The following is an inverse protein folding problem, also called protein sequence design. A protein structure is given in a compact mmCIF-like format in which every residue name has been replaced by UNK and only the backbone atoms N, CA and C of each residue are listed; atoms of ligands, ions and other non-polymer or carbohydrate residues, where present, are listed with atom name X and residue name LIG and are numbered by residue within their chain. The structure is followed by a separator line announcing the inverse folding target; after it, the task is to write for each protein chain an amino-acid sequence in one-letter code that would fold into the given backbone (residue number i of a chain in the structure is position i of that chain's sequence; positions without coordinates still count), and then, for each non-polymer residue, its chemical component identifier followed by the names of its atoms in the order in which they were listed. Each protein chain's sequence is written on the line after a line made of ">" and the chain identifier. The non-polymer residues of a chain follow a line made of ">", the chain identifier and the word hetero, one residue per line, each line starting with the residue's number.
data_IF_787412014933
#
_entry.id   IF_787412014933
#
_cell.length_a   1.000
_cell.length_b   1.000
_cell.length_c   1.000
_cell.angle_alpha   90.00
_cell.angle_beta   90.00
_cell.angle_gamma   90.00
#
_symmetry.space_group_name_H-M   'P 1'
#
loop_
_entity.id
_entity.type
_entity.pdbx_description
1 polymer ?
#
# COMPACT_ATOMS: atom_id res chain seq x y z
N UNK A 1 -5.10 -23.23 -27.00
CA UNK A 1 -3.50 -21.99 -26.78
C UNK A 1 -4.57 -20.97 -25.75
N UNK A 2 -4.72 -20.87 -24.24
CA UNK A 2 -5.19 -19.58 -23.83
C UNK A 2 -3.99 -19.11 -23.61
N UNK A 3 -3.47 -17.89 -24.09
CA UNK A 3 -2.41 -16.99 -23.38
C UNK A 3 -2.56 -16.77 -22.09
N UNK A 4 -1.95 -16.78 -20.83
CA UNK A 4 -2.35 -16.22 -19.43
C UNK A 4 -0.84 -15.41 -19.76
N UNK A 5 -1.46 -14.19 -20.12
CA UNK A 5 -1.11 -12.55 -19.84
C UNK A 5 -1.72 -12.56 -18.66
N UNK A 6 -1.25 -12.98 -17.03
CA UNK A 6 -2.60 -12.06 -16.31
C UNK A 6 -1.90 -11.14 -15.70
N UNK A 7 -2.06 -10.12 -16.71
CA UNK A 7 -1.60 -8.68 -15.70
C UNK A 7 -3.04 -8.02 -14.71
N UNK A 8 -2.40 -7.68 -13.84
CA UNK A 8 -3.53 -7.42 -13.09
C UNK A 8 -4.05 -5.98 -13.15
N UNK A 9 -5.22 -5.64 -14.06
CA UNK A 9 -5.83 -4.27 -14.54
C UNK A 9 -5.57 -3.24 -13.46
N UNK A 10 -5.11 -2.18 -13.49
CA UNK A 10 -5.44 -0.85 -13.04
C UNK A 10 -6.59 -0.45 -13.19
N UNK A 11 -6.91 -0.40 -11.71
CA UNK A 11 -8.58 0.41 -12.14
C UNK A 11 -8.69 1.82 -11.37
N UNK A 12 -8.45 2.98 -12.56
CA UNK A 12 -8.81 3.92 -12.01
C UNK A 12 -10.01 5.23 -11.32
N UNK A 13 -9.83 5.28 -9.89
CA UNK A 13 -10.78 5.90 -9.54
C UNK A 13 -11.79 7.28 -10.17
N UNK A 14 -11.07 7.78 -11.30
CA UNK A 14 -10.97 9.04 -11.90
C UNK A 14 -11.97 8.70 -13.07
N UNK A 15 -11.90 7.96 -13.70
CA UNK A 15 -12.28 7.02 -15.03
C UNK A 15 -13.54 6.27 -15.35
N UNK A 16 -14.37 6.23 -13.87
CA UNK A 16 -15.10 5.19 -13.96
C UNK A 16 -16.34 5.56 -13.42
N UNK A 17 -17.40 5.64 -13.29
CA UNK A 17 -18.62 5.81 -12.32
C UNK A 17 -18.32 4.83 -11.29
N UNK A 18 -19.11 5.81 -9.62
CA UNK A 18 -18.66 5.03 -8.52
C UNK A 18 -19.21 3.35 -8.41
N UNK A 19 -20.15 3.23 -9.64
CA UNK A 19 -20.81 1.82 -9.05
C UNK A 19 -20.26 1.09 -10.31
N UNK A 20 -19.59 1.36 -11.42
CA UNK A 20 -18.50 0.96 -12.18
C UNK A 20 -17.61 0.40 -11.95
N UNK A 21 -17.08 1.17 -11.19
CA UNK A 21 -15.49 1.16 -10.59
C UNK A 21 -15.93 -0.01 -9.43
N UNK A 22 -17.23 -0.24 -8.73
CA UNK A 22 -17.64 -0.89 -7.54
C UNK A 22 -17.39 -2.45 -8.24
N UNK A 23 -17.97 -1.93 -9.27
CA UNK A 23 -18.20 -3.77 -9.97
C UNK A 23 -16.57 -4.83 -10.71
N UNK A 24 -15.96 -3.23 -11.07
CA UNK A 24 -14.50 -3.63 -11.32
C UNK A 24 -13.54 -3.96 -10.56
N UNK A 25 -14.10 -3.38 -9.47
CA UNK A 25 -12.89 -3.62 -8.24
C UNK A 25 -12.86 -5.59 -7.47
N UNK A 26 -14.79 -5.60 -7.26
CA UNK A 26 -15.25 -6.47 -6.78
C UNK A 26 -15.02 -7.59 -8.16
N UNK A 27 -14.83 -7.52 -9.40
CA UNK A 27 -14.33 -8.78 -10.30
C UNK A 27 -12.43 -8.97 -9.87
N UNK A 28 -11.77 -7.81 -9.71
CA UNK A 28 -10.04 -7.86 -10.01
C UNK A 28 -10.20 -8.90 -8.33
N UNK A 29 -10.80 -8.52 -7.23
CA UNK A 29 -10.69 -9.38 -5.87
C UNK A 29 -11.54 -11.04 -6.22
N UNK A 30 -12.10 -11.40 -7.00
CA UNK A 30 -12.82 -12.42 -7.21
C UNK A 30 -11.61 -13.31 -8.49
N UNK A 31 -11.26 -12.60 -9.69
CA UNK A 31 -10.13 -13.45 -10.31
C UNK A 31 -8.85 -13.59 -10.12
N UNK A 32 -8.42 -12.40 -9.09
CA UNK A 32 -6.80 -12.14 -8.87
C UNK A 32 -6.53 -12.20 -7.41
N UNK A 33 -7.52 -12.30 -6.47
CA UNK A 33 -7.44 -11.71 -5.06
C UNK A 33 -6.84 -10.37 -4.79
N UNK A 34 -6.24 -9.43 -5.61
CA UNK A 34 -5.85 -8.41 -5.91
C UNK A 34 -6.56 -7.46 -6.57
N UNK A 35 -6.51 -6.15 -6.54
CA UNK A 35 -6.49 -5.08 -7.40
C UNK A 35 -5.31 -3.47 -6.96
N UNK A 36 -5.47 -3.07 -8.24
CA UNK A 36 -4.04 -2.49 -8.50
C UNK A 36 -5.32 -0.37 -8.68
N UNK A 37 -5.31 -0.04 -7.71
CA UNK A 37 -5.76 1.45 -7.92
C UNK A 37 -5.22 2.64 -8.27
N UNK A 38 -5.42 3.60 -9.54
CA UNK A 38 -4.86 4.44 -9.74
C UNK A 38 -6.48 6.01 -9.45
N UNK A 39 -5.17 6.95 -9.53
CA UNK A 39 -5.91 8.45 -9.17
C UNK A 39 -6.78 8.32 -8.52
N UNK A 40 -6.46 7.77 -7.14
CA UNK A 40 -7.45 7.57 -6.00
C UNK A 40 -6.76 9.22 -5.26
N UNK A 41 -6.26 10.05 -5.55
CA UNK A 41 -6.04 11.40 -5.24
C UNK A 41 -4.95 11.79 -4.00
N UNK A 42 -4.20 10.67 -3.96
CA UNK A 42 -3.01 10.84 -2.97
C UNK A 42 -1.56 11.61 -4.03
N UNK A 43 -1.49 13.12 -3.24
CA UNK A 43 -0.50 13.51 -4.09
C UNK A 43 1.12 13.01 -4.12
N UNK A 44 1.59 12.61 -5.47
CA UNK A 44 2.77 12.43 -5.71
C UNK A 44 4.02 12.80 -4.85
N UNK A 45 4.23 14.00 -4.16
CA UNK A 45 4.41 14.72 -3.07
C UNK A 45 4.32 14.40 -2.10
N UNK A 46 3.48 13.75 -1.35
CA UNK A 46 3.15 13.19 -0.67
C UNK A 46 3.70 11.82 0.38
N UNK A 47 3.14 10.68 -0.96
CA UNK A 47 4.02 9.71 -1.13
C UNK A 47 5.73 9.98 -1.31
N UNK A 48 5.90 10.68 -1.72
CA UNK A 48 7.78 11.29 -1.86
C UNK A 48 7.98 11.63 -0.32
N UNK A 49 7.41 11.89 -0.15
CA UNK A 49 8.05 12.84 1.55
C UNK A 49 7.63 11.53 2.61
N UNK A 50 6.71 10.68 2.38
CA UNK A 50 6.46 9.21 3.71
C UNK A 50 7.44 8.71 3.38
N UNK A 51 8.06 8.16 1.85
CA UNK A 51 9.07 7.41 1.87
C UNK A 51 10.27 8.28 2.28
N UNK A 52 10.82 9.08 2.06
CA UNK A 52 11.83 10.13 2.48
C UNK A 52 12.11 9.95 4.24
N UNK A 53 10.79 10.01 4.56
CA UNK A 53 10.68 10.16 5.57
C UNK A 53 10.86 8.82 6.83
N UNK A 54 10.46 7.74 6.12
CA UNK A 54 10.39 6.40 6.32
C UNK A 54 11.88 6.41 6.06
N UNK A 55 12.76 6.29 5.07
CA UNK A 55 14.14 6.13 5.12
C UNK A 55 14.94 6.50 6.10
N UNK A 56 14.67 7.95 6.35
CA UNK A 56 15.34 8.59 7.87
C UNK A 56 14.78 8.15 8.81
N UNK A 57 13.99 7.76 9.41
CA UNK A 57 13.88 7.19 10.45
C UNK A 57 14.38 5.75 10.41
N UNK A 58 14.65 5.14 9.44
CA UNK A 58 15.01 3.99 10.13
C UNK A 58 16.39 3.61 9.60
N UNK A 59 17.21 4.81 9.17
CA UNK A 59 18.71 5.11 9.25
C UNK A 59 19.28 5.37 10.82
N UNK A 60 18.04 6.45 11.32
CA UNK A 60 17.94 6.37 13.10
C UNK A 60 19.30 5.15 13.77
N UNK A 61 20.52 5.78 14.92
CA UNK A 61 20.81 4.04 15.70
C UNK A 61 19.18 3.60 16.05
N UNK A 62 19.99 2.50 16.37
CA UNK A 62 19.00 1.31 16.51
C UNK A 62 18.09 1.79 17.42
N UNK A 63 19.19 2.47 19.37
CA UNK A 63 18.69 2.81 20.26
C UNK A 63 17.69 3.55 20.43
N UNK A 64 17.88 4.59 19.12
CA UNK A 64 16.43 5.66 19.19
C UNK A 64 15.36 4.95 18.60
N UNK A 65 15.26 4.60 17.52
CA UNK A 65 14.52 3.39 16.96
C UNK A 65 13.36 2.82 18.16
N UNK A 66 14.34 1.76 18.84
CA UNK A 66 13.55 0.86 20.09
C UNK A 66 12.77 1.66 21.15
N UNK A 67 13.23 3.01 21.34
CA UNK A 67 12.23 4.20 21.74
C UNK A 67 10.81 4.12 21.34
N UNK A 68 10.06 3.66 20.36
CA UNK A 68 9.09 3.69 19.34
C UNK A 68 8.86 2.36 19.46
N UNK A 69 9.23 1.14 20.11
CA UNK A 69 8.58 0.02 20.26
C UNK A 69 7.53 0.29 21.37
N UNK A 70 6.49 -0.51 20.73
CA UNK A 70 5.23 -0.78 21.88
C UNK A 70 5.23 -2.38 21.68
N UNK A 71 5.83 -2.95 23.15
CA UNK A 71 5.86 -4.25 23.29
C UNK A 71 4.64 -4.93 23.26
N UNK A 72 3.66 -4.41 23.92
CA UNK A 72 2.13 -5.36 23.68
C UNK A 72 1.47 -5.16 22.70
N UNK A 73 2.09 -4.77 21.67
CA UNK A 73 1.19 -4.22 20.08
C UNK A 73 1.68 -4.90 19.13
N UNK A 74 1.63 -6.46 19.54
CA UNK A 74 1.98 -7.24 18.39
C UNK A 74 2.36 -6.73 17.04
N UNK A 75 3.20 -5.36 17.32
CA UNK A 75 3.48 -4.95 15.98
C UNK A 75 2.48 -4.29 15.28
N UNK A 76 1.51 -3.98 15.81
CA UNK A 76 0.57 -3.28 15.17
C UNK A 76 0.46 -1.46 15.08
N UNK A 77 1.28 -0.95 15.91
CA UNK A 77 1.99 0.10 15.89
C UNK A 77 3.20 0.27 16.76
N UNK A 78 4.21 1.30 16.32
CA UNK A 78 5.41 1.87 16.75
C UNK A 78 6.49 1.07 15.86
N UNK A 79 7.31 0.94 16.28
CA UNK A 79 8.64 0.29 15.90
C UNK A 79 8.59 -1.33 15.71
N UNK A 80 8.75 -1.81 14.46
CA UNK A 80 8.63 -3.42 14.71
C UNK A 80 10.52 -3.73 14.71
N UNK A 81 11.14 -4.01 15.23
CA UNK A 81 12.75 -4.59 14.95
C UNK A 81 12.50 -6.01 14.23
N UNK A 82 13.39 -6.64 13.71
CA UNK A 82 14.17 -7.72 13.57
C UNK A 82 14.50 -8.39 14.28
N UNK A 83 14.17 -9.73 14.38
CA UNK A 83 14.41 -10.79 15.28
C UNK A 83 16.12 -11.08 14.95
#
# INVERSE_FOLDING_TARGET
>A
MVQHDALIPTLSIADLPARDFSLALGRSFREYGFAIIADHGISPALLAQAWDLTARFFALPEAIKRRYLVESGAGQRGYTPFG
#
